data_IF_517338056939
#
_entry.id   IF_517338056939
#
_cell.length_a   1.000
_cell.length_b   1.000
_cell.length_c   1.000
_cell.angle_alpha   90.00
_cell.angle_beta   90.00
_cell.angle_gamma   90.00
#
_symmetry.space_group_name_H-M   'P 1'
#
loop_
_entity.id
_entity.type
_entity.pdbx_description
1 polymer ?
#
# COMPACT_ATOMS: atom_id res chain seq x y z
N UNK A 1 -65.18 -40.77 20.53
CA UNK A 1 -64.69 -41.97 19.37
C UNK A 1 -64.08 -43.25 20.23
N UNK A 2 -64.81 -44.14 21.05
CA UNK A 2 -63.44 -44.86 21.44
C UNK A 2 -63.37 -46.54 20.74
N UNK A 3 -62.18 -46.70 20.62
CA UNK A 3 -62.08 -48.05 20.41
C UNK A 3 -60.41 -48.80 20.94
N UNK A 4 -59.90 -48.75 22.39
CA UNK A 4 -60.05 -49.86 23.24
C UNK A 4 -59.99 -51.38 22.45
N UNK A 5 -58.54 -51.72 22.73
CA UNK A 5 -58.14 -53.21 22.57
C UNK A 5 -57.29 -53.12 24.13
N UNK A 6 -57.51 -54.38 24.64
CA UNK A 6 -57.07 -55.00 26.44
C UNK A 6 -56.60 -56.05 26.27
N UNK A 7 -55.39 -56.31 26.85
CA UNK A 7 -55.35 -57.59 27.72
C UNK A 7 -54.72 -58.82 27.15
N UNK A 8 -54.51 -59.85 28.14
CA UNK A 8 -53.18 -60.00 29.00
C UNK A 8 -52.19 -61.57 28.68
N UNK A 9 -51.25 -61.75 29.80
CA UNK A 9 -51.27 -62.93 30.34
C UNK A 9 -49.97 -62.61 31.60
N UNK A 10 -49.80 -63.32 32.46
CA UNK A 10 -49.23 -62.79 33.57
C UNK A 10 -48.32 -64.19 33.92
N UNK A 11 -47.27 -64.07 35.12
CA UNK A 11 -46.55 -64.82 35.99
C UNK A 11 -45.86 -65.92 35.45
N UNK A 12 -44.73 -66.03 36.27
CA UNK A 12 -44.13 -66.69 37.54
C UNK A 12 -42.96 -65.98 37.93
N UNK A 13 -43.07 -66.42 39.67
CA UNK A 13 -41.55 -66.19 40.47
C UNK A 13 -40.59 -67.06 40.39
N UNK A 14 -39.49 -67.04 40.65
CA UNK A 14 -38.68 -67.14 42.04
C UNK A 14 -37.18 -66.90 42.50
N UNK A 15 -36.91 -66.51 43.89
CA UNK A 15 -35.60 -66.29 44.19
C UNK A 15 -34.02 -67.04 44.87
N UNK A 16 -33.23 -66.73 44.81
CA UNK A 16 -32.61 -66.63 45.97
C UNK A 16 -30.67 -66.32 45.27
N UNK A 17 -29.68 -65.83 45.76
CA UNK A 17 -29.56 -65.64 47.31
C UNK A 17 -28.30 -65.22 47.15
N UNK A 18 -27.17 -64.88 48.18
CA UNK A 18 -25.80 -64.73 48.59
C UNK A 18 -24.91 -63.23 47.74
N UNK A 19 -24.35 -62.69 48.76
CA UNK A 19 -23.65 -62.10 49.92
C UNK A 19 -22.14 -61.91 49.43
N UNK A 20 -21.60 -60.78 50.55
CA UNK A 20 -19.95 -61.00 49.79
C UNK A 20 -18.73 -60.60 49.24
N UNK A 21 -18.37 -59.69 49.31
CA UNK A 21 -17.90 -58.74 50.38
C UNK A 21 -16.38 -58.36 49.35
N UNK A 22 -15.79 -57.53 48.88
CA UNK A 22 -14.51 -56.22 49.07
C UNK A 22 -13.08 -56.79 48.67
N UNK A 23 -12.47 -56.40 47.71
CA UNK A 23 -11.20 -56.54 47.73
C UNK A 23 -11.25 -55.80 45.80
N UNK A 24 -9.99 -54.50 46.01
CA UNK A 24 -9.26 -54.40 44.97
C UNK A 24 -8.67 -52.92 44.62
N UNK A 25 -7.58 -52.36 45.54
CA UNK A 25 -6.55 -51.21 44.62
C UNK A 25 -5.87 -52.34 44.20
N UNK A 26 -4.42 -51.98 43.49
CA UNK A 26 -3.98 -50.83 43.01
C UNK A 26 -3.75 -50.18 41.63
N UNK A 27 -3.27 -49.48 40.95
CA UNK A 27 -2.42 -49.00 40.23
C UNK A 27 -2.34 -49.83 38.09
N UNK A 28 -2.26 -49.26 37.94
CA UNK A 28 -1.95 -48.10 37.11
C UNK A 28 -2.09 -47.92 36.16
N UNK A 29 -2.37 -45.90 36.31
CA UNK A 29 -2.78 -44.93 35.16
C UNK A 29 -1.44 -44.24 34.31
N UNK A 30 -1.44 -44.97 33.01
CA UNK A 30 -0.01 -44.35 32.09
C UNK A 30 -0.73 -43.24 31.60
N UNK A 31 -0.42 -42.22 31.69
CA UNK A 31 -1.34 -40.74 30.91
C UNK A 31 -0.09 -40.82 29.20
N UNK A 32 -1.46 -41.23 28.22
CA UNK A 32 -0.72 -41.02 27.06
C UNK A 32 -1.55 -39.74 26.97
N UNK A 33 -0.94 -38.41 26.50
CA UNK A 33 -1.73 -37.43 26.28
C UNK A 33 -1.69 -37.20 24.66
N UNK A 34 -3.19 -37.09 24.44
CA UNK A 34 -3.75 -37.26 23.44
C UNK A 34 -3.33 -35.36 22.84
N UNK A 35 -2.38 -35.30 21.27
CA UNK A 35 -2.43 -34.35 21.27
C UNK A 35 -3.71 -32.95 21.38
N UNK A 36 -3.26 -31.84 21.43
CA UNK A 36 -4.40 -30.52 22.10
C UNK A 36 -4.84 -30.73 20.75
N UNK A 37 -6.41 -30.16 20.53
CA UNK A 37 -7.36 -30.27 19.55
C UNK A 37 -6.93 -28.62 19.46
N UNK A 38 -6.83 -28.21 18.37
CA UNK A 38 -6.84 -27.21 17.25
C UNK A 38 -8.08 -26.43 17.51
N UNK A 39 -8.76 -26.79 18.79
CA UNK A 39 -10.13 -25.79 19.34
C UNK A 39 -9.89 -24.56 20.33
N UNK A 40 -9.08 -23.64 19.86
CA UNK A 40 -9.16 -22.55 21.01
C UNK A 40 -8.39 -21.50 20.29
N UNK A 41 -8.68 -20.90 19.25
CA UNK A 41 -9.05 -19.14 18.79
C UNK A 41 -9.86 -19.18 17.69
N UNK A 42 -11.19 -19.11 17.93
CA UNK A 42 -11.97 -18.49 16.83
C UNK A 42 -11.23 -16.96 16.31
N UNK A 43 -10.52 -17.42 15.28
CA UNK A 43 -9.97 -16.06 14.69
C UNK A 43 -11.23 -15.16 14.10
N UNK A 44 -11.52 -14.15 15.55
CA UNK A 44 -12.50 -13.14 15.24
C UNK A 44 -11.85 -11.91 13.87
N UNK A 45 -12.38 -11.83 12.97
CA UNK A 45 -12.26 -11.32 12.00
C UNK A 45 -12.61 -9.62 12.26
N UNK A 46 -11.18 -9.00 12.49
CA UNK A 46 -11.29 -7.57 13.26
C UNK A 46 -10.88 -6.84 11.88
N UNK A 47 -11.94 -5.20 12.24
CA UNK A 47 -11.36 -3.71 11.42
C UNK A 47 -10.09 -3.75 11.89
N UNK A 48 -9.70 -3.31 10.41
CA UNK A 48 -7.94 -3.05 11.40
C UNK A 48 -7.77 -1.50 10.36
N UNK A 49 -7.29 -0.30 11.05
CA UNK A 49 -6.87 1.21 10.02
C UNK A 49 -6.34 0.50 8.48
N UNK A 50 -7.41 1.51 7.76
CA UNK A 50 -7.18 1.56 6.30
C UNK A 50 -5.83 1.53 6.23
N UNK A 51 -5.08 1.09 5.19
CA UNK A 51 -3.32 1.79 4.52
C UNK A 51 -4.09 1.89 3.21
N UNK A 52 -3.00 2.86 2.93
CA UNK A 52 -2.56 3.81 2.03
C UNK A 52 -1.98 2.58 0.70
N UNK A 53 -2.60 2.21 -0.48
CA UNK A 53 -2.19 1.53 -1.04
C UNK A 53 -1.17 2.46 -2.55
N UNK A 54 -0.14 2.39 -2.55
CA UNK A 54 0.35 3.28 -3.17
C UNK A 54 -0.11 2.80 -5.29
N UNK A 55 0.17 3.99 -5.58
CA UNK A 55 -1.28 4.18 -7.16
C UNK A 55 0.24 3.11 -7.99
N UNK A 56 1.28 3.30 -7.88
CA UNK A 56 2.21 2.14 -8.75
C UNK A 56 1.47 0.94 -8.40
N UNK A 57 1.32 0.17 -7.09
CA UNK A 57 0.90 -0.67 -7.06
C UNK A 57 -0.89 -1.24 -7.77
N UNK A 58 -1.65 -0.19 -7.81
CA UNK A 58 -2.75 0.27 -7.93
C UNK A 58 -2.43 -0.09 -9.40
N UNK A 59 -1.81 0.38 -10.26
CA UNK A 59 -1.88 0.68 -11.77
C UNK A 59 -0.99 -0.71 -12.54
N UNK A 60 -0.05 -1.38 -11.27
CA UNK A 60 0.46 -3.06 -11.69
C UNK A 60 -0.41 -4.27 -11.63
N UNK A 61 -1.44 -3.74 -10.59
CA UNK A 61 -2.85 -4.56 -11.30
C UNK A 61 -3.69 -4.40 -11.91
N UNK A 62 -3.80 -3.25 -12.48
CA UNK A 62 -4.98 -3.00 -13.68
C UNK A 62 -4.26 -3.51 -15.21
N UNK A 63 -3.15 -3.51 -14.89
CA UNK A 63 -2.09 -3.70 -16.50
C UNK A 63 -1.75 -5.48 -15.73
N UNK A 64 -1.97 -6.12 -14.95
CA UNK A 64 -1.80 -7.16 -15.21
C UNK A 64 -3.53 -7.92 -15.24
N UNK A 65 -4.47 -7.33 -14.33
CA UNK A 65 -5.91 -7.75 -14.62
C UNK A 65 -6.74 -6.63 -15.19
N UNK A 66 -6.84 -5.98 -16.40
CA UNK A 66 -7.48 -5.03 -16.93
C UNK A 66 -9.09 -5.50 -16.73
N UNK A 67 -9.57 -5.11 -16.42
CA UNK A 67 -11.52 -4.57 -15.89
C UNK A 67 -11.71 -5.35 -17.96
N UNK A 68 -12.35 -6.03 -18.08
CA UNK A 68 -12.99 -6.49 -19.46
C UNK A 68 -12.11 -7.31 -20.29
N UNK A 69 -10.90 -7.64 -19.54
CA UNK A 69 -9.94 -8.38 -20.52
C UNK A 69 -10.19 -9.84 -19.96
N UNK A 70 -10.13 -11.05 -20.53
CA UNK A 70 -10.39 -12.41 -20.30
C UNK A 70 -8.70 -12.85 -20.02
N UNK A 71 -8.76 -13.25 -18.46
CA UNK A 71 -7.37 -13.83 -18.41
C UNK A 71 -6.65 -14.89 -19.12
N UNK A 72 -7.66 -15.51 -19.75
CA UNK A 72 -7.31 -16.80 -20.62
C UNK A 72 -6.76 -16.88 -22.08
N UNK A 73 -7.21 -15.30 -22.34
CA UNK A 73 -5.90 -14.65 -23.84
C UNK A 73 -4.94 -14.12 -23.41
N UNK A 74 -4.96 -13.39 -22.43
CA UNK A 74 -3.90 -12.42 -22.09
C UNK A 74 -2.60 -13.45 -20.82
N UNK A 75 -3.60 -13.87 -19.71
CA UNK A 75 -2.20 -14.45 -18.90
C UNK A 75 -3.04 -15.52 -18.45
N UNK A 76 -3.12 -16.55 -19.48
CA UNK A 76 -3.59 -18.37 -18.98
C UNK A 76 -2.64 -18.85 -17.95
N UNK A 77 -1.63 -18.69 -17.34
CA UNK A 77 -0.48 -18.67 -16.84
C UNK A 77 -0.75 -18.55 -15.70
N UNK A 78 -1.84 -17.36 -15.12
CA UNK A 78 -2.66 -17.01 -13.92
C UNK A 78 -3.14 -17.88 -13.07
N UNK A 79 -3.80 -18.98 -14.31
CA UNK A 79 -4.54 -19.76 -13.65
C UNK A 79 -3.62 -21.58 -14.18
N UNK A 80 -2.76 -21.64 -14.03
CA UNK A 80 -2.12 -22.90 -14.46
C UNK A 80 -2.52 -23.35 -12.80
N UNK A 81 -2.63 -24.85 -13.09
CA UNK A 81 -2.89 -25.90 -12.43
C UNK A 81 -1.49 -26.33 -11.35
N UNK A 82 -0.58 -25.93 -11.87
CA UNK A 82 1.05 -25.57 -11.07
C UNK A 82 1.53 -25.31 -9.97
N UNK A 83 0.41 -24.17 -9.65
CA UNK A 83 0.93 -23.59 -8.47
C UNK A 83 -0.63 -23.48 -7.51
N UNK A 84 -0.49 -23.59 -6.30
CA UNK A 84 -1.86 -23.61 -4.99
C UNK A 84 -2.02 -21.89 -5.26
N UNK A 85 -3.09 -21.48 -5.25
CA UNK A 85 -3.49 -20.08 -5.26
C UNK A 85 -3.98 -19.56 -3.96
N UNK A 86 -3.36 -20.34 -3.18
CA UNK A 86 -3.80 -20.26 -1.09
C UNK A 86 -2.90 -19.51 -0.35
N UNK A 87 -2.97 -18.51 0.03
CA UNK A 87 -1.75 -18.42 0.95
C UNK A 87 -1.70 -19.26 1.77
N UNK A 88 0.00 -19.84 1.83
CA UNK A 88 0.88 -20.87 2.84
C UNK A 88 1.76 -19.56 4.42
N UNK A 89 1.15 -19.97 4.88
CA UNK A 89 1.94 -19.39 6.56
C UNK A 89 3.01 -20.36 6.70
N UNK A 90 3.85 -19.72 6.60
CA UNK A 90 5.37 -20.47 6.32
C UNK A 90 6.31 -20.53 7.69
N UNK A 91 6.15 -19.19 8.66
CA UNK A 91 5.70 -19.08 10.00
C UNK A 91 4.68 -18.36 10.76
N UNK A 92 4.87 -18.05 12.19
CA UNK A 92 3.68 -17.60 12.94
C UNK A 92 3.82 -15.94 12.43
N UNK A 93 2.39 -15.67 11.66
CA UNK A 93 2.30 -14.42 11.50
C UNK A 93 1.01 -14.16 11.75
N UNK A 94 0.87 -12.37 12.10
CA UNK A 94 -0.45 -11.91 11.66
C UNK A 94 -0.68 -11.76 10.58
N UNK A 95 -1.79 -12.17 10.13
CA UNK A 95 -2.21 -11.58 8.57
C UNK A 95 -3.24 -10.80 8.22
N UNK A 96 -3.82 -9.70 7.33
CA UNK A 96 -4.58 -9.13 6.96
C UNK A 96 -4.97 -9.44 5.24
N UNK A 97 -6.60 -9.07 4.93
CA UNK A 97 -6.81 -8.66 3.64
C UNK A 97 -6.83 -6.67 3.74
N UNK A 98 -7.00 -6.83 2.30
CA UNK A 98 -7.30 -5.21 2.30
C UNK A 98 -8.35 -5.07 0.79
N UNK A 99 -9.26 -4.46 1.08
CA UNK A 99 -9.83 -3.71 -0.47
C UNK A 99 -9.24 -3.22 -1.48
N UNK A 100 -9.26 -4.07 -2.78
CA UNK A 100 -8.14 -2.89 -3.85
C UNK A 100 -9.12 -2.62 -4.74
N UNK A 101 -10.40 -3.44 -5.03
CA UNK A 101 -10.88 -3.10 -6.37
C UNK A 101 -12.26 -3.69 -6.51
N UNK A 102 -13.36 -3.50 -6.69
CA UNK A 102 -14.18 -4.42 -7.39
C UNK A 102 -14.93 -3.93 -8.86
N UNK A 103 -15.36 -4.58 -9.49
CA UNK A 103 -16.27 -4.25 -11.19
C UNK A 103 -17.31 -4.96 -11.03
N UNK A 104 -17.54 -5.83 -10.29
CA UNK A 104 -18.89 -6.44 -10.52
C UNK A 104 -20.18 -5.87 -10.81
N UNK A 105 -21.40 -6.75 -11.10
CA UNK A 105 -22.41 -6.40 -11.11
C UNK A 105 -23.11 -6.66 -9.76
N UNK A 106 -22.77 -8.04 -9.22
CA UNK A 106 -23.35 -8.77 -8.12
C UNK A 106 -22.87 -8.18 -6.93
N UNK A 107 -23.51 -8.59 -5.80
CA UNK A 107 -23.03 -7.64 -4.45
C UNK A 107 -22.50 -8.79 -3.60
N UNK A 108 -21.47 -9.17 -3.91
CA UNK A 108 -20.75 -10.14 -3.62
C UNK A 108 -20.69 -10.63 -1.85
N UNK A 109 -20.34 -11.40 -1.00
CA UNK A 109 -19.96 -11.70 0.09
C UNK A 109 -18.66 -12.14 -0.28
N UNK A 110 -17.63 -12.08 1.00
CA UNK A 110 -16.29 -12.71 0.45
C UNK A 110 -15.81 -12.62 1.96
N UNK A 111 -15.00 -13.84 1.95
CA UNK A 111 -14.45 -14.84 3.74
C UNK A 111 -12.87 -15.74 2.77
N UNK A 112 -12.81 -16.36 4.56
CA UNK A 112 -11.48 -16.81 4.52
C UNK A 112 -12.09 -18.49 4.91
N UNK A 113 -11.26 -19.38 4.94
CA UNK A 113 -11.09 -20.62 5.89
C UNK A 113 -9.97 -20.71 5.61
N UNK A 114 -9.92 -21.55 6.67
CA UNK A 114 -8.36 -22.98 6.43
C UNK A 114 -8.18 -24.02 7.14
N UNK A 115 -6.33 -24.78 6.56
CA UNK A 115 -6.90 -25.83 6.89
C UNK A 115 -4.96 -26.13 7.09
N UNK A 116 -4.75 -27.66 7.62
CA UNK A 116 -3.41 -27.79 7.55
C UNK A 116 -2.48 -27.87 6.35
N UNK A 117 -1.54 -27.36 6.03
CA UNK A 117 -0.97 -27.50 4.79
C UNK A 117 -0.67 -29.55 4.57
N UNK A 118 -0.97 -29.80 3.15
CA UNK A 118 -1.00 -30.76 2.73
C UNK A 118 -1.98 -31.75 3.06
N UNK A 119 -3.39 -31.32 3.35
CA UNK A 119 -4.62 -31.48 3.78
C UNK A 119 -5.72 -30.55 3.15
N UNK A 120 -5.78 -30.37 2.23
CA UNK A 120 -6.80 -29.55 1.40
C UNK A 120 -8.42 -30.16 1.59
N UNK A 121 -9.31 -29.64 2.16
CA UNK A 121 -10.97 -29.79 2.12
C UNK A 121 -11.23 -30.05 0.87
N UNK A 122 -11.89 -31.29 0.63
CA UNK A 122 -12.81 -32.29 -0.38
C UNK A 122 -14.13 -31.45 -0.43
N UNK A 123 -14.51 -31.49 0.23
CA UNK A 123 -16.14 -30.68 0.35
C UNK A 123 -16.12 -29.63 1.43
N UNK A 124 -17.17 -28.95 1.20
CA UNK A 124 -17.84 -27.65 1.70
C UNK A 124 -18.78 -28.21 3.06
N UNK A 125 -19.14 -29.19 3.67
CA UNK A 125 -19.88 -29.81 4.64
C UNK A 125 -18.49 -29.80 5.55
N UNK A 126 -18.78 -29.05 6.91
CA UNK A 126 -18.46 -28.76 7.89
C UNK A 126 -17.33 -28.05 8.02
N UNK A 127 -17.23 -27.09 6.27
CA UNK A 127 -16.03 -26.38 6.07
C UNK A 127 -16.60 -25.18 7.58
N UNK A 128 -14.97 -24.45 8.08
CA UNK A 128 -15.40 -23.23 9.03
C UNK A 128 -15.38 -21.84 8.18
N UNK A 129 -16.24 -21.67 7.65
CA UNK A 129 -16.10 -20.19 7.13
C UNK A 129 -15.84 -18.90 7.83
N UNK A 130 -15.57 -17.84 7.33
CA UNK A 130 -15.35 -16.87 8.61
C UNK A 130 -15.76 -15.19 7.57
N UNK A 131 -16.15 -14.75 8.04
CA UNK A 131 -16.67 -13.60 6.73
C UNK A 131 -15.48 -12.66 6.94
N UNK A 132 -15.05 -11.74 5.99
CA UNK A 132 -14.40 -10.71 5.72
C UNK A 132 -15.10 -9.39 5.67
N UNK A 133 -14.99 -9.71 4.24
CA UNK A 133 -16.50 -8.60 3.84
C UNK A 133 -17.59 -8.76 3.75
N UNK A 134 -18.94 -8.62 4.69
CA UNK A 134 -20.42 -8.86 4.44
C UNK A 134 -20.90 -8.19 2.96
N UNK A 135 -20.55 -7.57 2.52
CA UNK A 135 -20.73 -6.54 0.89
C UNK A 135 -19.16 -6.08 0.60
N UNK A 136 -18.97 -6.88 0.12
CA UNK A 136 -17.49 -6.59 -1.26
C UNK A 136 -17.88 -6.01 -2.30
N UNK A 137 -19.41 -4.74 -2.00
CA UNK A 137 -19.03 -4.21 -3.27
C UNK A 137 -18.24 -2.33 -2.81
N UNK A 138 -17.81 -2.31 -3.55
CA UNK A 138 -17.29 -0.60 -3.58
C UNK A 138 -18.20 0.57 -3.58
N UNK A 139 -17.85 1.49 -2.47
CA UNK A 139 -18.59 2.91 -2.62
C UNK A 139 -18.98 3.56 -3.92
N UNK A 140 -20.71 3.46 -3.84
CA UNK A 140 -21.31 3.86 -5.47
C UNK A 140 -21.34 2.67 -5.85
N UNK A 141 -21.07 1.46 -5.93
CA UNK A 141 -21.39 0.07 -6.36
C UNK A 141 -22.14 -0.65 -5.54
N UNK A 142 -22.99 0.05 -5.05
CA UNK A 142 -24.17 -0.98 -3.90
C UNK A 142 -23.08 -1.35 -2.53
N UNK A 143 -22.13 -0.68 -2.42
CA UNK A 143 -21.18 -1.12 -1.56
C UNK A 143 -21.02 -0.08 -0.12
N UNK A 144 -20.04 -0.16 0.59
CA UNK A 144 -19.29 1.29 1.46
C UNK A 144 -17.59 0.76 1.16
N UNK A 145 -17.08 0.07 0.60
CA UNK A 145 -15.69 -0.30 0.21
C UNK A 145 -15.13 0.55 -0.74
N UNK A 146 -13.71 1.20 0.24
CA UNK A 146 -12.66 2.22 -0.19
C UNK A 146 -11.36 1.35 -0.48
N UNK A 147 -10.55 1.32 -1.78
CA UNK A 147 -9.41 0.77 -1.70
C UNK A 147 -8.84 1.44 -0.71
N UNK A 148 -7.87 0.29 -0.11
CA UNK A 148 -7.35 0.18 1.18
C UNK A 148 -7.93 0.35 2.98
N UNK A 149 -9.75 -0.20 2.70
CA UNK A 149 -9.99 -0.41 3.94
C UNK A 149 -9.67 -2.26 4.18
N UNK A 150 -9.33 -2.24 5.38
CA UNK A 150 -8.73 -3.37 5.62
C UNK A 150 -9.04 -4.15 7.06
N UNK A 151 -9.04 -5.81 6.93
CA UNK A 151 -9.31 -6.63 7.77
C UNK A 151 -8.38 -7.23 8.39
N UNK A 152 -8.11 -7.58 9.66
CA UNK A 152 -6.97 -8.75 10.17
C UNK A 152 -7.70 -10.00 10.21
N UNK A 153 -7.27 -10.47 9.72
CA UNK A 153 -8.11 -11.86 9.84
C UNK A 153 -7.50 -12.79 11.36
N UNK A 154 -6.54 -12.60 11.92
CA UNK A 154 -6.02 -12.82 12.61
C UNK A 154 -4.45 -13.33 12.94
N UNK A 155 -3.68 -14.33 13.62
CA UNK A 155 -2.45 -14.80 14.17
C UNK A 155 -2.39 -16.41 13.47
N UNK A 156 -1.75 -16.88 13.07
CA UNK A 156 -2.28 -18.10 12.36
C UNK A 156 -0.44 -19.00 12.61
N UNK A 157 -0.12 -20.13 12.90
CA UNK A 157 0.85 -20.65 13.27
C UNK A 157 1.27 -21.24 11.73
N UNK A 158 2.98 -21.38 11.41
CA UNK A 158 3.11 -21.92 10.10
C UNK A 158 2.83 -23.44 9.80
N UNK A 159 2.61 -23.77 8.65
CA UNK A 159 1.66 -25.00 7.90
C UNK A 159 0.07 -24.92 8.13
N UNK A 160 -0.15 -23.40 8.37
CA UNK A 160 -2.03 -22.54 7.93
C UNK A 160 -1.64 -22.63 6.63
N UNK A 161 -2.47 -22.93 5.99
CA UNK A 161 -3.20 -22.88 4.82
C UNK A 161 -4.22 -21.88 4.53
N UNK A 162 -4.09 -20.83 4.05
CA UNK A 162 -5.63 -19.91 4.51
C UNK A 162 -6.32 -19.66 2.86
N UNK A 163 -7.40 -20.04 3.01
CA UNK A 163 -7.93 -20.35 1.36
C UNK A 163 -9.49 -19.24 1.14
N UNK A 164 -9.67 -18.60 0.13
CA UNK A 164 -10.53 -17.97 0.08
C UNK A 164 -11.95 -18.53 -0.41
N UNK A 165 -13.16 -17.87 -0.22
CA UNK A 165 -14.46 -17.82 -0.66
C UNK A 165 -15.36 -16.66 -1.27
N UNK A 166 -16.14 -16.81 -2.17
CA UNK A 166 -16.90 -15.84 -2.56
C UNK A 166 -18.30 -16.63 -2.68
N UNK A 167 -19.42 -15.92 -2.22
CA UNK A 167 -21.02 -16.12 -1.96
C UNK A 167 -21.23 -14.70 -3.58
N UNK A 168 -21.55 -15.11 -4.86
CA UNK A 168 -22.16 -15.21 -5.65
C UNK A 168 -23.42 -14.13 -5.45
N UNK A 169 -23.54 -12.74 -5.55
CA UNK A 169 -24.48 -12.27 -5.44
C UNK A 169 -25.00 -12.56 -3.90
N UNK A 170 -24.20 -12.30 -2.96
CA UNK A 170 -25.05 -13.09 -1.99
C UNK A 170 -25.37 -12.15 -0.73
N UNK A 171 -25.18 -10.70 -0.92
CA UNK A 171 -25.39 -9.90 0.23
C UNK A 171 -27.17 -9.33 -0.13
N UNK A 172 -27.91 -9.13 1.05
CA UNK A 172 -29.19 -8.96 0.86
C UNK A 172 -29.26 -8.31 1.80
N UNK A 173 -28.74 -6.89 1.65
CA UNK A 173 -29.78 -5.41 2.64
C UNK A 173 -29.29 -5.37 4.12
N UNK A 174 -27.94 -6.16 4.54
CA UNK A 174 -28.03 -6.83 5.81
C UNK A 174 -27.83 -8.14 6.61
N UNK A 175 -27.69 -8.69 5.69
CA UNK A 175 -27.16 -9.72 5.62
C UNK A 175 -26.65 -10.86 4.83
N UNK A 176 -25.66 -11.94 4.85
CA UNK A 176 -25.33 -12.83 3.48
C UNK A 176 -26.42 -14.03 3.83
N UNK A 177 -26.82 -14.05 2.29
CA UNK A 177 -27.88 -15.30 1.72
C UNK A 177 -26.72 -16.55 1.13
N UNK A 178 -26.23 -17.27 2.19
CA UNK A 178 -24.81 -18.74 2.16
C UNK A 178 -25.56 -19.52 1.24
N UNK A 179 -27.12 -19.33 1.18
CA UNK A 179 -28.05 -20.28 -0.30
C UNK A 179 -27.34 -19.86 -1.59
N UNK A 180 -26.72 -19.09 -1.84
CA UNK A 180 -26.07 -18.27 -3.48
C UNK A 180 -24.75 -18.96 -3.26
N UNK A 181 -24.90 -19.36 -4.59
CA UNK A 181 -23.66 -20.11 -5.49
C UNK A 181 -22.21 -19.04 -5.01
N UNK A 182 -21.41 -20.63 -4.28
CA UNK A 182 -20.02 -19.68 -3.72
C UNK A 182 -19.12 -20.44 -4.52
N UNK A 183 -18.04 -19.76 -4.36
CA UNK A 183 -16.96 -19.86 -5.52
C UNK A 183 -15.21 -20.00 -4.48
N UNK A 184 -14.87 -20.73 -4.69
CA UNK A 184 -14.05 -21.27 -3.56
C UNK A 184 -12.08 -21.40 -4.49
N UNK A 185 -11.24 -20.49 -3.79
CA UNK A 185 -10.14 -20.46 -4.04
C UNK A 185 -9.22 -21.93 -4.35
N UNK A 186 -10.05 -23.26 -3.86
CA UNK A 186 -9.74 -24.44 -4.10
C UNK A 186 -10.75 -24.85 -4.87
N UNK A 187 -10.01 -25.23 -6.26
CA UNK A 187 -10.70 -25.83 -7.63
C UNK A 187 -11.63 -27.15 -6.93
N UNK A 188 -11.30 -27.72 -6.32
CA UNK A 188 -12.09 -28.93 -5.99
C UNK A 188 -13.27 -29.00 -5.40
N UNK A 189 -13.62 -27.81 -5.44
CA UNK A 189 -14.44 -26.90 -4.18
C UNK A 189 -15.73 -26.77 -5.15
N UNK A 190 -15.76 -26.20 -6.54
CA UNK A 190 -16.29 -25.50 -7.32
C UNK A 190 -17.09 -26.54 -8.06
N UNK A 191 -18.43 -26.11 -8.34
CA UNK A 191 -19.22 -26.53 -9.57
C UNK A 191 -19.38 -27.21 -10.60
N UNK A 192 -18.54 -26.62 -11.57
CA UNK A 192 -18.08 -26.77 -13.07
C UNK A 192 -17.85 -27.35 -13.25
N UNK A 193 -18.55 -28.38 -14.48
CA UNK A 193 -18.17 -30.02 -14.84
C UNK A 193 -16.47 -30.00 -15.10
N UNK A 194 -16.22 -28.94 -15.78
CA UNK A 194 -14.43 -28.96 -16.55
C UNK A 194 -13.89 -28.25 -15.70
N UNK A 195 -12.39 -29.52 -15.52
CA UNK A 195 -11.91 -29.08 -14.15
C UNK A 195 -10.80 -27.63 -14.65
N UNK A 196 -10.72 -27.34 -15.98
CA UNK A 196 -10.59 -26.38 -16.40
C UNK A 196 -11.18 -24.72 -15.81
N UNK A 197 -12.64 -25.43 -15.99
CA UNK A 197 -13.43 -24.52 -15.16
C UNK A 197 -13.17 -23.91 -13.79
N UNK A 198 -13.07 -24.51 -13.20
CA UNK A 198 -13.19 -24.80 -11.61
C UNK A 198 -12.27 -23.54 -11.15
N UNK A 199 -11.17 -23.34 -12.08
CA UNK A 199 -10.21 -22.47 -10.92
C UNK A 199 -11.02 -20.39 -10.96
N UNK A 200 -11.92 -19.99 -9.83
CA UNK A 200 -12.36 -18.81 -9.87
C UNK A 200 -11.42 -17.87 -8.97
N UNK A 201 -10.10 -18.02 -8.72
CA UNK A 201 -9.04 -17.16 -7.99
C UNK A 201 -7.53 -17.08 -8.84
N UNK A 202 -7.25 -16.06 -9.49
CA UNK A 202 -5.86 -15.49 -9.85
C UNK A 202 -5.53 -14.94 -8.50
N UNK A 203 -4.31 -15.39 -7.90
CA UNK A 203 -3.07 -15.58 -6.96
C UNK A 203 -2.45 -15.18 -7.28
N UNK A 204 -1.71 -13.70 -7.64
CA UNK A 204 -0.19 -13.19 -7.72
C UNK A 204 0.59 -12.18 -6.73
N UNK A 205 1.73 -12.67 -6.51
CA UNK A 205 2.68 -12.05 -5.96
C UNK A 205 3.43 -10.46 -6.59
N UNK A 206 3.10 -9.99 -5.67
CA UNK A 206 3.76 -8.39 -5.82
C UNK A 206 4.91 -8.08 -5.19
N UNK A 207 6.29 -8.57 -6.04
CA UNK A 207 7.22 -8.32 -5.12
C UNK A 207 7.41 -6.59 -4.28
N UNK A 208 7.01 -5.29 -5.63
CA UNK A 208 7.50 -4.14 -5.05
C UNK A 208 6.91 -3.81 -3.59
N UNK A 209 5.42 -4.41 -3.99
CA UNK A 209 4.78 -4.21 -2.58
C UNK A 209 4.52 -5.23 -1.95
N UNK A 210 5.47 -5.95 -1.68
CA UNK A 210 5.57 -7.21 -0.44
C UNK A 210 4.40 -7.55 -0.28
N UNK A 211 3.18 -7.93 -1.60
CA UNK A 211 2.05 -8.73 -0.79
C UNK A 211 1.10 -9.28 -1.78
N UNK A 212 0.34 -10.61 -1.97
CA UNK A 212 -0.12 -10.94 -3.09
C UNK A 212 -1.48 -10.61 -3.35
N UNK A 213 -1.77 -9.97 -4.56
CA UNK A 213 -2.99 -10.06 -5.00
C UNK A 213 -3.87 -11.35 -5.09
N UNK A 214 -5.07 -11.04 -4.81
CA UNK A 214 -6.43 -11.89 -5.07
C UNK A 214 -7.50 -11.56 -5.73
N UNK A 215 -7.41 -12.23 -6.99
CA UNK A 215 -8.86 -11.82 -7.91
C UNK A 215 -9.38 -12.62 -7.84
N UNK A 216 -11.07 -12.36 -8.05
CA UNK A 216 -11.36 -13.33 -8.08
C UNK A 216 -12.88 -13.25 -9.35
N UNK A 217 -13.02 -14.48 -9.68
CA UNK A 217 -14.37 -14.35 -11.50
C UNK A 217 -15.71 -15.12 -10.24
N UNK A 218 -16.76 -14.13 -9.79
CA UNK A 218 -17.79 -14.39 -9.26
C UNK A 218 -19.08 -15.21 -10.11
N UNK A 219 -19.10 -15.00 -11.47
CA UNK A 219 -19.75 -16.10 -12.29
C UNK A 219 -19.41 -17.67 -12.60
N UNK A 220 -20.29 -17.83 -13.06
CA UNK A 220 -20.26 -19.52 -13.69
C UNK A 220 -19.23 -19.61 -14.62
N UNK A 221 -17.96 -20.01 -14.63
CA UNK A 221 -17.14 -20.39 -15.78
C UNK A 221 -17.17 -21.77 -16.90
N UNK A 222 -18.49 -22.03 -16.75
CA UNK A 222 -18.76 -22.79 -17.40
C UNK A 222 -19.68 -21.94 -18.83
N UNK A 223 -20.76 -20.72 -18.66
CA UNK A 223 -21.72 -20.78 -19.05
C UNK A 223 -21.08 -19.69 -20.10
N UNK A 224 -21.31 -19.96 -21.36
CA UNK A 224 -21.13 -18.54 -22.54
C UNK A 224 -20.96 -17.08 -22.26
N UNK A 225 -21.55 -16.57 -21.12
CA UNK A 225 -21.05 -15.20 -21.17
C UNK A 225 -19.89 -14.84 -19.81
N UNK A 226 -19.22 -15.87 -19.39
CA UNK A 226 -18.86 -15.98 -18.30
C UNK A 226 -17.24 -14.92 -19.43
N UNK A 227 -17.18 -13.83 -18.39
CA UNK A 227 -16.16 -12.75 -19.71
C UNK A 227 -14.48 -13.71 -18.82
N UNK A 228 -14.46 -13.83 -18.01
CA UNK A 228 -13.38 -15.30 -17.30
C UNK A 228 -12.12 -13.73 -17.06
N UNK A 229 -12.81 -12.57 -16.99
CA UNK A 229 -11.47 -11.19 -16.66
C UNK A 229 -11.07 -11.17 -15.25
N UNK A 230 -11.70 -11.97 -13.61
CA UNK A 230 -11.12 -11.96 -12.60
C UNK A 230 -11.17 -11.14 -12.15
N UNK A 231 -11.65 -9.71 -11.95
CA UNK A 231 -11.69 -8.16 -11.91
C UNK A 231 -12.92 -8.19 -11.04
N UNK A 232 -13.96 -9.00 -10.89
CA UNK A 232 -15.52 -9.04 -10.13
C UNK A 232 -14.96 -8.99 -8.03
N UNK A 233 -13.91 -8.75 -7.83
CA UNK A 233 -13.49 -8.26 -6.71
C UNK A 233 -11.84 -8.96 -6.74
N UNK A 234 -11.16 -7.65 -6.36
CA UNK A 234 -9.33 -7.47 -6.08
C UNK A 234 -9.16 -7.43 -4.66
N UNK A 235 -8.69 -7.47 -3.97
CA UNK A 235 -7.95 -7.67 -2.68
C UNK A 235 -6.51 -8.22 -2.54
N UNK A 236 -5.85 -7.78 -1.19
CA UNK A 236 -4.53 -7.65 -1.61
C UNK A 236 -4.43 -8.28 0.10
N UNK A 237 -3.38 -9.70 0.00
CA UNK A 237 -2.79 -10.18 1.82
C UNK A 237 -1.46 -10.06 1.76
N UNK A 238 -1.46 -9.53 3.32
CA UNK A 238 -0.04 -8.87 3.51
C UNK A 238 -0.12 -9.65 5.02
N UNK A 239 1.69 -9.80 5.40
CA UNK A 239 1.72 -10.52 6.79
C UNK A 239 2.50 -9.72 7.67
N UNK A 240 2.64 -10.63 8.96
CA UNK A 240 3.71 -9.50 9.33
C UNK A 240 4.35 -10.78 11.12
N UNK A 241 5.46 -11.05 10.01
CA UNK A 241 6.36 -10.68 9.74
C UNK A 241 6.13 -11.11 8.33
N UNK A 242 6.57 -10.28 6.92
CA UNK A 242 5.86 -10.24 5.79
C UNK A 242 6.51 -11.68 5.20
N UNK A 243 8.14 -11.62 5.65
CA UNK A 243 8.25 -12.99 5.57
C UNK A 243 7.52 -14.49 6.30
N UNK A 244 6.63 -14.09 6.92
CA UNK A 244 5.40 -15.29 7.43
C UNK A 244 5.18 -15.74 6.21
N UNK A 245 4.63 -15.44 5.01
CA UNK A 245 3.87 -16.19 4.33
C UNK A 245 4.25 -16.29 2.69
N UNK A 246 4.49 -17.85 1.92
CA UNK A 246 5.14 -17.85 1.31
C UNK A 246 4.64 -17.04 0.05
N UNK A 247 5.89 -16.20 -0.67
CA UNK A 247 5.80 -15.38 -1.95
C UNK A 247 6.13 -16.16 -3.69
N UNK A 248 5.61 -17.59 -3.11
CA UNK A 248 5.97 -18.22 -4.38
C UNK A 248 4.83 -18.36 -5.54
N UNK A 249 4.55 -18.62 -6.37
CA UNK A 249 3.89 -18.91 -7.50
C UNK A 249 3.64 -17.96 -8.60
N UNK A 250 2.63 -17.44 -9.42
CA UNK A 250 2.73 -16.39 -10.19
C UNK A 250 3.20 -14.57 -9.74
N UNK A 251 3.66 -14.13 -10.71
CA UNK A 251 4.43 -12.88 -9.58
C UNK A 251 3.32 -12.00 -10.72
N UNK A 252 3.28 -10.89 -10.35
CA UNK A 252 3.03 -9.28 -10.72
C UNK A 252 4.48 -9.06 -11.33
N UNK A 253 4.96 -9.34 -12.78
CA UNK A 253 6.35 -8.83 -13.32
C UNK A 253 6.83 -7.56 -12.40
N UNK A 254 7.78 -7.95 -11.97
CA UNK A 254 8.47 -6.60 -11.66
C UNK A 254 8.98 -5.82 -13.24
N UNK A 255 8.06 -4.77 -13.31
CA UNK A 255 8.88 -3.98 -14.45
C UNK A 255 9.78 -3.77 -14.53
N UNK A 256 11.00 -4.55 -15.85
CA UNK A 256 12.38 -4.52 -16.22
C UNK A 256 12.63 -2.83 -15.76
N UNK A 257 13.40 -2.54 -15.55
CA UNK A 257 13.91 -0.93 -15.97
C UNK A 257 13.86 -0.55 -17.10
N UNK A 258 13.10 0.31 -17.43
CA UNK A 258 12.79 0.57 -18.89
C UNK A 258 14.24 0.81 -19.57
N UNK A 259 14.69 -0.05 -20.27
CA UNK A 259 16.08 0.01 -20.83
C UNK A 259 15.91 1.03 -22.02
N UNK A 260 14.81 1.31 -22.94
CA UNK A 260 14.64 2.45 -23.53
C UNK A 260 13.95 3.78 -23.34
N UNK A 261 14.40 4.93 -23.43
CA UNK A 261 13.49 6.13 -23.03
C UNK A 261 12.60 6.60 -23.96
N UNK A 262 12.17 5.84 -24.75
CA UNK A 262 10.48 5.49 -25.09
C UNK A 262 9.63 5.48 -23.94
N UNK A 263 9.83 5.47 -22.83
CA UNK A 263 8.71 5.30 -21.80
C UNK A 263 9.33 6.04 -20.84
N UNK A 264 9.92 6.95 -20.70
CA UNK A 264 10.41 7.58 -19.87
C UNK A 264 9.60 7.69 -18.77
N UNK A 265 9.41 7.90 -17.46
CA UNK A 265 8.61 8.00 -16.69
C UNK A 265 8.66 9.09 -16.19
N UNK A 266 7.01 9.74 -14.96
CA UNK A 266 6.83 11.21 -15.20
C UNK A 266 8.38 11.65 -13.86
N UNK A 267 8.49 10.61 -13.14
CA UNK A 267 9.11 11.06 -11.89
C UNK A 267 10.28 10.36 -11.57
N UNK A 268 11.42 11.22 -10.70
CA UNK A 268 12.49 10.26 -9.95
C UNK A 268 11.68 9.78 -8.83
N UNK A 269 10.46 9.81 -8.61
CA UNK A 269 10.12 8.79 -7.49
C UNK A 269 9.36 7.43 -8.05
N UNK A 270 8.83 7.51 -9.30
CA UNK A 270 8.38 6.68 -9.84
C UNK A 270 10.05 5.86 -10.61
N UNK A 271 10.56 6.82 -10.89
CA UNK A 271 11.54 5.59 -11.82
C UNK A 271 12.32 5.04 -10.29
N UNK A 272 12.58 5.76 -9.44
CA UNK A 272 13.16 4.74 -7.79
C UNK A 272 12.36 4.01 -7.47
N UNK A 273 11.10 4.02 -7.51
CA UNK A 273 10.23 2.63 -7.61
C UNK A 273 10.00 1.44 -8.48
N UNK A 274 10.54 1.41 -9.67
CA UNK A 274 10.99 0.93 -10.93
C UNK A 274 12.01 -0.13 -10.61
N UNK A 275 12.80 0.99 -10.35
CA UNK A 275 14.54 0.78 -10.36
C UNK A 275 15.09 1.23 -9.21
N UNK A 276 14.90 0.57 -7.79
CA UNK A 276 15.46 0.61 -6.66
C UNK A 276 16.85 0.85 -6.67
N UNK A 277 17.65 -0.07 -7.39
CA UNK A 277 19.10 0.12 -7.43
C UNK A 277 20.09 0.85 -8.55
N UNK A 278 18.99 1.74 -8.93
CA UNK A 278 19.81 3.10 -9.69
C UNK A 278 20.68 4.12 -8.89
N UNK A 279 21.68 4.59 -9.30
CA UNK A 279 22.43 5.46 -8.26
C UNK A 279 21.71 6.87 -8.15
N UNK A 280 22.23 7.92 -7.85
CA UNK A 280 21.90 9.14 -8.27
C UNK A 280 22.39 9.94 -8.96
N UNK A 281 22.20 10.37 -10.21
CA UNK A 281 22.67 10.68 -11.30
C UNK A 281 21.29 11.09 -12.26
N UNK A 282 21.62 11.52 -13.69
CA UNK A 282 20.93 12.40 -14.81
C UNK A 282 19.93 11.10 -15.54
N UNK A 283 18.67 11.23 -15.57
CA UNK A 283 17.71 10.36 -15.83
C UNK A 283 16.80 10.84 -16.89
N UNK A 284 16.45 10.65 -17.91
CA UNK A 284 14.91 10.94 -18.87
C UNK A 284 14.07 10.68 -18.05
N UNK A 285 12.89 11.90 -17.83
CA UNK A 285 11.87 11.92 -17.06
C UNK A 285 10.93 12.50 -18.41
N UNK A 286 9.73 12.30 -18.76
CA UNK A 286 8.31 12.40 -18.99
C UNK A 286 7.53 13.43 -18.08
N UNK A 287 7.26 14.23 -17.31
CA UNK A 287 7.00 14.97 -16.33
C UNK A 287 5.22 15.06 -16.94
N UNK A 288 5.05 15.58 -18.27
CA UNK A 288 4.37 16.61 -19.40
C UNK A 288 3.62 15.36 -20.12
N UNK A 289 3.81 14.24 -20.26
CA UNK A 289 3.74 13.70 -21.62
C UNK A 289 4.29 14.12 -22.51
N UNK A 290 4.60 15.25 -23.33
CA UNK A 290 4.79 15.59 -24.02
C UNK A 290 6.34 15.37 -24.55
N UNK A 291 7.13 14.92 -24.04
CA UNK A 291 8.56 14.14 -24.41
C UNK A 291 9.22 14.48 -23.30
N UNK A 292 10.09 12.83 -23.47
CA UNK A 292 11.45 13.23 -22.15
C UNK A 292 12.18 14.13 -22.20
N UNK A 293 12.51 14.76 -21.09
CA UNK A 293 13.93 15.58 -20.35
C UNK A 293 14.69 14.96 -19.64
N UNK A 294 15.97 15.54 -19.68
CA UNK A 294 17.01 15.31 -18.71
C UNK A 294 16.71 15.73 -17.50
N UNK A 295 16.79 14.83 -16.29
CA UNK A 295 16.37 15.31 -14.85
C UNK A 295 17.26 14.92 -13.61
N UNK A 296 17.90 15.50 -12.86
CA UNK A 296 18.93 14.92 -11.75
C UNK A 296 17.77 14.18 -10.47
N UNK A 297 18.33 12.83 -10.98
CA UNK A 297 17.22 11.94 -9.80
C UNK A 297 18.32 12.06 -8.44
N UNK A 298 18.19 12.16 -7.02
CA UNK A 298 18.45 11.97 -5.65
C UNK A 298 17.77 10.31 -5.33
N UNK A 299 18.89 9.53 -5.51
CA UNK A 299 18.41 8.11 -5.25
C UNK A 299 18.52 7.27 -4.22
N UNK A 300 19.52 8.08 -3.52
CA UNK A 300 19.87 7.80 -2.08
C UNK A 300 19.30 8.46 -1.13
N UNK A 301 19.28 9.93 -1.04
CA UNK A 301 19.16 10.41 0.81
C UNK A 301 17.57 10.30 0.85
N UNK A 302 17.31 9.90 2.24
CA UNK A 302 16.22 10.16 2.65
C UNK A 302 15.27 9.50 1.98
N UNK A 303 15.77 8.00 1.38
CA UNK A 303 15.27 7.07 0.65
C UNK A 303 15.36 7.42 -0.70
N UNK A 304 15.79 7.85 -1.05
CA UNK A 304 15.85 8.33 -2.79
C UNK A 304 14.50 9.00 -3.66
N UNK A 305 14.57 8.96 -4.84
CA UNK A 305 12.64 9.56 -5.35
C UNK A 305 12.95 10.81 -5.94
N UNK A 306 13.88 11.51 -5.52
CA UNK A 306 14.21 13.09 -5.29
C UNK A 306 14.12 13.59 -6.41
N UNK A 307 13.63 14.48 -7.34
CA UNK A 307 13.64 15.21 -8.36
C UNK A 307 14.47 16.43 -8.22
N UNK A 308 15.41 16.50 -8.49
CA UNK A 308 16.01 18.00 -8.40
C UNK A 308 16.05 19.23 -9.16
N UNK A 309 15.58 20.36 -8.61
CA UNK A 309 15.10 21.56 -9.05
C UNK A 309 15.97 22.28 -9.75
N UNK A 310 17.57 22.06 -8.96
CA UNK A 310 18.90 22.34 -9.55
C UNK A 310 19.94 23.14 -7.94
N UNK A 311 20.45 23.43 -8.34
CA UNK A 311 21.46 23.62 -7.20
C UNK A 311 22.53 25.13 -7.88
N UNK A 312 22.88 25.58 -6.65
CA UNK A 312 23.70 26.98 -7.06
C UNK A 312 24.64 27.77 -6.16
N UNK A 313 25.54 28.61 -5.84
CA UNK A 313 25.84 29.01 -4.71
C UNK A 313 25.44 29.89 -4.17
N UNK A 314 25.47 29.95 -2.91
CA UNK A 314 25.00 30.99 -1.92
C UNK A 314 24.54 32.22 -2.34
N UNK A 315 24.98 33.09 -2.93
CA UNK A 315 25.76 33.91 -3.40
C UNK A 315 24.67 34.38 -4.74
N UNK A 316 24.22 33.15 -5.17
CA UNK A 316 22.94 33.08 -6.37
C UNK A 316 21.85 34.23 -6.75
N UNK A 317 21.64 34.73 -7.79
CA UNK A 317 20.38 35.61 -7.96
C UNK A 317 19.05 34.53 -8.74
N UNK A 318 19.50 33.86 -9.57
CA UNK A 318 18.60 32.45 -10.33
C UNK A 318 17.81 31.71 -9.34
N UNK A 319 16.48 31.89 -10.04
CA UNK A 319 15.56 31.43 -9.65
C UNK A 319 15.65 29.35 -10.27
N UNK A 320 15.21 28.38 -8.77
CA UNK A 320 15.71 27.30 -9.16
C UNK A 320 13.86 26.81 -9.36
N UNK A 321 14.09 25.64 -10.57
CA UNK A 321 12.59 24.87 -10.45
C UNK A 321 11.47 25.40 -11.21
N UNK A 322 11.70 26.92 -12.13
CA UNK A 322 10.75 27.55 -12.65
C UNK A 322 11.73 27.53 -14.21
N UNK A 323 12.20 27.61 -14.51
CA UNK A 323 13.20 27.28 -15.50
C UNK A 323 14.17 26.90 -15.59
N UNK A 324 14.46 26.18 -17.08
CA UNK A 324 16.23 25.46 -17.05
C UNK A 324 17.27 26.40 -17.35
N UNK A 325 18.23 25.83 -16.70
CA UNK A 325 19.48 26.70 -17.05
C UNK A 325 20.45 25.85 -17.07
N UNK A 326 21.86 25.92 -17.62
CA UNK A 326 23.06 24.91 -17.33
C UNK A 326 22.82 23.80 -17.72
N UNK A 327 23.94 23.07 -17.15
CA UNK A 327 24.19 21.54 -18.14
C UNK A 327 22.98 20.77 -16.59
N UNK A 328 22.10 19.67 -16.47
CA UNK A 328 21.51 19.07 -15.13
C UNK A 328 22.82 18.34 -14.57
N UNK A 329 22.99 18.55 -13.43
CA UNK A 329 23.97 17.84 -12.37
C UNK A 329 25.30 18.75 -12.24
N UNK A 330 25.67 20.00 -13.18
CA UNK A 330 26.85 21.06 -12.61
C UNK A 330 27.19 21.47 -12.19
N UNK A 331 27.96 22.45 -11.87
CA UNK A 331 28.07 22.86 -10.36
C UNK A 331 27.06 23.96 -9.77
N UNK A 332 26.38 25.01 -11.41
CA UNK A 332 25.50 25.79 -11.19
C UNK A 332 24.35 25.45 -12.22
N UNK A 333 22.95 25.04 -11.79
CA UNK A 333 22.05 24.26 -12.34
C UNK A 333 20.41 24.57 -11.85
N UNK A 334 19.70 24.91 -13.24
CA UNK A 334 18.41 24.47 -12.29
C UNK A 334 17.28 23.93 -13.65
N UNK A 335 16.29 22.96 -13.45
CA UNK A 335 15.53 22.52 -14.42
C UNK A 335 13.82 22.97 -13.83
N UNK A 336 13.29 23.25 -14.86
CA UNK A 336 11.77 23.57 -14.88
C UNK A 336 11.00 22.34 -14.55
N UNK A 337 10.16 22.34 -13.12
CA UNK A 337 9.89 21.27 -12.53
C UNK A 337 7.82 21.41 -12.66
N UNK A 338 7.88 21.75 -14.14
CA UNK A 338 6.27 21.86 -14.73
C UNK A 338 5.90 20.27 -14.58
N UNK A 339 4.92 20.31 -14.17
CA UNK A 339 4.08 18.90 -14.50
C UNK A 339 3.99 17.64 -13.46
N UNK A 340 5.59 17.96 -12.76
CA UNK A 340 5.80 17.07 -11.61
C UNK A 340 4.81 16.97 -10.22
N UNK A 341 4.30 15.53 -10.31
CA UNK A 341 3.57 15.53 -8.67
C UNK A 341 4.11 15.26 -7.66
N UNK A 342 3.99 16.19 -6.22
CA UNK A 342 4.75 15.66 -5.14
C UNK A 342 4.33 15.85 -4.01
N UNK A 343 4.70 15.07 -3.08
CA UNK A 343 4.23 15.67 -1.51
C UNK A 343 5.50 16.02 -0.73
N UNK A 344 6.19 15.97 -1.09
CA UNK A 344 7.47 16.37 0.17
C UNK A 344 8.29 17.71 -0.76
N UNK A 345 9.08 18.49 -0.12
CA UNK A 345 9.78 19.25 -0.73
C UNK A 345 11.20 19.63 0.64
N UNK A 346 12.30 19.46 -0.15
CA UNK A 346 13.54 19.37 0.35
C UNK A 346 14.38 20.26 0.21
N UNK A 347 14.86 21.16 0.73
CA UNK A 347 15.36 22.12 0.35
C UNK A 347 17.32 22.20 1.38
N UNK A 348 18.50 21.64 0.69
CA UNK A 348 19.43 21.01 0.89
C UNK A 348 20.50 22.27 0.42
N UNK A 349 22.22 21.84 1.68
CA UNK A 349 23.00 22.11 1.37
C UNK A 349 23.81 21.53 1.22
N UNK A 350 24.51 21.17 -0.02
CA UNK A 350 25.59 20.34 -0.77
C UNK A 350 26.94 20.27 0.12
N UNK A 351 27.33 21.62 0.60
CA UNK A 351 28.86 21.65 0.99
C UNK A 351 28.91 21.21 2.64
N UNK A 352 27.83 21.01 3.12
CA UNK A 352 27.83 20.66 4.90
C UNK A 352 26.98 19.31 4.76
N UNK A 353 26.34 18.73 4.11
CA UNK A 353 25.42 17.79 3.74
C UNK A 353 24.36 17.99 4.89
N UNK A 354 23.57 18.90 4.88
CA UNK A 354 22.74 19.30 5.71
C UNK A 354 21.25 19.59 4.34
N UNK A 355 19.85 19.11 5.09
CA UNK A 355 19.01 19.12 4.47
C UNK A 355 18.03 19.09 5.49
N UNK A 356 16.99 20.11 5.20
CA UNK A 356 15.41 20.00 5.17
C UNK A 356 14.48 19.37 4.70
N UNK A 357 13.53 18.54 4.96
CA UNK A 357 12.12 17.79 4.37
C UNK A 357 10.85 18.39 5.00
N UNK A 358 9.99 18.99 4.31
CA UNK A 358 8.44 18.90 4.66
C UNK A 358 7.60 18.45 3.76
N UNK A 359 6.81 17.98 4.15
CA UNK A 359 5.36 17.52 3.81
C UNK A 359 4.25 18.22 3.75
N UNK A 360 3.56 17.92 2.24
CA UNK A 360 2.61 18.76 1.74
C UNK A 360 1.53 17.49 1.37
N UNK A 361 0.58 18.60 0.78
CA UNK A 361 -0.74 17.82 0.13
C UNK A 361 -0.05 17.61 -1.15
N UNK A 362 -0.49 16.27 -1.49
CA UNK A 362 -0.31 16.26 -3.22
C UNK A 362 -0.77 17.32 -3.56
N UNK A 363 -0.29 17.63 -4.48
CA UNK A 363 -0.10 18.73 -5.64
C UNK A 363 0.66 18.52 -6.84
N UNK A 364 0.33 18.98 -7.98
CA UNK A 364 1.20 19.30 -9.53
C UNK A 364 2.25 20.72 -9.58
N UNK A 365 2.82 20.52 -9.71
CA UNK A 365 3.91 21.81 -9.48
C UNK A 365 3.83 22.86 -10.95
N UNK A 366 3.14 24.07 -10.82
CA UNK A 366 2.32 24.92 -11.48
C UNK A 366 3.31 26.13 -11.37
N UNK A 367 4.39 26.30 -10.32
CA UNK A 367 4.20 27.95 -10.13
C UNK A 367 5.23 28.34 -11.47
N UNK A 368 5.27 29.60 -11.94
CA UNK A 368 5.75 30.04 -13.31
C UNK A 368 6.43 31.37 -12.34
N UNK A 369 5.95 32.25 -11.07
CA UNK A 369 6.55 33.06 -10.43
C UNK A 369 8.03 32.95 -9.72
N UNK A 370 8.69 33.90 -9.45
CA UNK A 370 10.06 33.87 -9.04
C UNK A 370 10.13 33.84 -7.22
N UNK A 371 8.89 34.61 -6.72
CA UNK A 371 8.29 34.43 -5.40
C UNK A 371 6.92 33.30 -5.46
N UNK A 372 7.23 32.67 -4.74
CA UNK A 372 6.61 31.84 -4.56
C UNK A 372 6.46 31.05 -2.77
N UNK A 373 5.33 30.31 -2.76
CA UNK A 373 5.05 30.13 -1.74
C UNK A 373 3.93 28.23 -1.58
N UNK A 374 4.31 27.15 -1.26
CA UNK A 374 3.60 26.21 -1.02
C UNK A 374 3.03 26.08 0.39
N UNK A 375 2.12 25.67 0.90
CA UNK A 375 1.52 25.23 2.21
C UNK A 375 1.06 26.22 2.57
N UNK A 376 0.49 25.94 4.22
CA UNK A 376 0.17 26.87 4.81
C UNK A 376 1.07 27.65 6.25
N UNK A 377 0.82 27.93 6.59
CA UNK A 377 2.15 29.00 7.38
C UNK A 377 2.18 28.16 9.16
N UNK A 378 3.46 28.18 9.21
CA UNK A 378 4.14 26.86 10.21
C UNK A 378 4.87 26.05 9.04
N UNK A 379 4.33 25.74 8.01
CA UNK A 379 4.52 24.41 7.38
C UNK A 379 4.97 24.86 5.92
N UNK A 380 4.84 26.08 5.45
CA UNK A 380 5.15 26.66 4.39
C UNK A 380 6.60 26.56 3.48
N UNK A 381 6.23 26.06 2.07
CA UNK A 381 8.06 26.09 1.66
C UNK A 381 7.72 27.58 0.83
N UNK A 382 8.95 28.34 0.91
CA UNK A 382 9.33 29.64 0.03
C UNK A 382 10.59 29.22 -0.81
N UNK A 383 10.19 30.21 -2.09
CA UNK A 383 11.49 30.46 -2.32
C UNK A 383 10.91 31.52 -3.16
N UNK A 384 12.11 32.57 -3.47
CA UNK A 384 12.42 33.84 -3.84
C UNK A 384 13.09 35.16 -3.44
N UNK A 385 13.26 36.06 -4.22
CA UNK A 385 13.78 36.85 -3.85
C UNK A 385 12.97 38.42 -3.01
N UNK A 386 14.06 38.83 -2.03
CA UNK A 386 12.92 40.20 -1.10
C UNK A 386 14.24 40.92 -0.78
N UNK A 387 13.57 42.36 -1.01
CA UNK A 387 14.70 43.52 -0.68
C UNK A 387 15.09 44.26 -1.96
N UNK A 388 15.40 45.29 -1.81
CA UNK A 388 15.84 45.94 -3.08
C UNK A 388 16.61 45.62 -4.12
N UNK A 389 16.22 45.89 -5.63
CA UNK A 389 16.84 44.96 -6.71
C UNK A 389 18.06 44.88 -6.79
N UNK A 390 18.94 45.75 -5.92
CA UNK A 390 20.74 45.35 -5.65
C UNK A 390 20.50 44.01 -5.33
N UNK A 391 20.19 43.52 -4.16
CA UNK A 391 20.23 42.38 -2.92
C UNK A 391 19.46 41.30 -3.15
N UNK A 392 19.13 40.99 -4.31
CA UNK A 392 18.14 39.73 -5.25
C UNK A 392 18.41 38.24 -4.88
N UNK A 393 19.12 37.73 -4.15
CA UNK A 393 19.59 36.95 -3.70
C UNK A 393 18.97 35.67 -3.42
N UNK A 394 18.77 34.98 -4.12
CA UNK A 394 17.52 33.49 -4.22
C UNK A 394 17.79 32.67 -3.22
N UNK A 395 16.66 32.90 -2.49
CA UNK A 395 16.14 32.28 -1.28
C UNK A 395 15.40 30.89 -1.31
N UNK A 396 15.45 30.23 -0.31
CA UNK A 396 15.04 29.06 -0.33
C UNK A 396 14.54 28.49 0.83
N UNK A 397 13.30 28.16 1.62
CA UNK A 397 13.11 27.16 3.01
C UNK A 397 12.31 26.75 2.85
N UNK A 398 12.14 25.91 4.05
CA UNK A 398 11.08 24.66 4.25
C UNK A 398 10.31 25.21 5.74
N UNK A 399 9.03 25.40 6.44
CA UNK A 399 8.63 25.77 7.98
C UNK A 399 8.68 26.98 8.19
N UNK A 400 8.23 27.63 6.98
CA UNK A 400 7.82 28.86 6.29
C UNK A 400 6.65 29.71 8.04
N UNK A 401 6.53 30.61 8.80
CA UNK A 401 5.54 31.13 9.30
C UNK A 401 5.77 32.52 9.81
N UNK A 402 4.74 33.31 8.67
CA UNK A 402 4.65 34.85 9.14
C UNK A 402 3.32 34.83 9.80
N UNK A 403 3.42 36.08 10.77
CA UNK A 403 2.46 36.50 11.71
C UNK A 403 1.56 37.34 10.99
N UNK A 404 0.30 36.49 10.25
CA UNK A 404 -0.29 37.62 9.02
C UNK A 404 -1.15 36.85 8.11
N UNK A 405 -0.35 35.81 7.34
CA UNK A 405 -0.31 34.81 6.49
C UNK A 405 0.68 34.34 5.10
N UNK A 406 0.29 34.10 4.58
CA UNK A 406 1.27 33.57 3.55
C UNK A 406 1.70 34.44 1.81
N UNK A 407 2.65 35.26 2.16
CA UNK A 407 2.71 36.25 1.31
C UNK A 407 3.65 35.88 0.21
N UNK A 408 3.44 35.85 -1.01
CA UNK A 408 4.29 35.52 -1.82
C UNK A 408 5.55 36.28 -2.23
N UNK A 409 5.28 37.34 -2.32
CA UNK A 409 6.09 38.59 -2.20
C UNK A 409 7.26 38.56 -0.99
N UNK A 410 7.34 37.53 -0.41
CA UNK A 410 7.84 37.77 1.03
C UNK A 410 8.87 36.19 0.93
N UNK A 411 10.17 35.89 0.77
CA UNK A 411 10.32 35.04 0.42
C UNK A 411 11.48 34.29 1.46
N UNK A 412 11.17 33.65 2.54
CA UNK A 412 11.85 33.68 3.48
C UNK A 412 12.45 34.69 4.74
N UNK A 413 11.95 35.73 4.31
CA UNK A 413 12.05 36.48 5.32
C UNK A 413 11.09 36.72 6.41
N UNK A 414 11.20 36.96 7.69
CA UNK A 414 10.68 36.10 8.70
C UNK A 414 11.39 37.33 9.84
N UNK A 415 10.41 38.47 10.33
CA UNK A 415 10.46 39.28 11.78
C UNK A 415 10.27 38.25 12.63
N UNK A 416 11.50 38.05 13.53
CA UNK A 416 11.59 36.98 14.48
C UNK A 416 10.82 35.68 15.18
N UNK A 417 9.94 35.21 13.44
CA UNK A 417 9.51 33.89 13.81
C UNK A 417 9.98 33.14 13.64
N UNK A 418 11.10 32.31 14.86
CA UNK A 418 11.79 31.14 14.52
C UNK A 418 11.38 29.67 14.17
N UNK A 419 11.01 29.46 12.94
CA UNK A 419 10.56 28.20 12.01
C UNK A 419 11.71 28.09 11.15
N UNK A 420 11.02 28.42 10.25
CA UNK A 420 12.21 28.78 8.95
C UNK A 420 13.67 28.13 8.64
N UNK A 421 13.53 27.24 7.79
CA UNK A 421 15.01 26.10 7.86
C UNK A 421 15.44 26.20 5.78
N UNK A 422 16.66 26.51 5.75
CA UNK A 422 16.88 26.06 4.64
C UNK A 422 18.10 27.12 4.23
N UNK A 423 18.19 27.33 3.06
CA UNK A 423 18.89 28.88 2.81
C UNK A 423 18.44 30.50 2.61
N UNK A 424 18.80 31.13 3.53
CA UNK A 424 18.41 32.45 3.87
C UNK A 424 19.39 33.34 3.20
N UNK A 425 18.71 34.27 2.39
CA UNK A 425 19.64 35.80 2.03
C UNK A 425 18.58 36.71 3.01
N UNK A 426 19.57 38.24 2.30
CA UNK A 426 19.01 39.80 2.24
C UNK A 426 17.55 39.69 2.82
N UNK A 427 18.27 39.68 4.76
CA UNK A 427 17.00 40.47 5.44
C UNK A 427 17.35 39.09 6.62
N UNK A 428 17.44 37.78 6.05
CA UNK A 428 17.84 36.89 7.09
C UNK A 428 17.91 37.25 8.61
N UNK A 429 18.47 38.86 8.37
CA UNK A 429 19.07 39.11 9.56
C UNK A 429 18.38 39.18 11.29
N UNK A 430 16.93 39.36 10.84
CA UNK A 430 16.19 39.34 12.47
C UNK A 430 16.30 38.06 13.10
N UNK A 431 16.46 36.82 12.78
CA UNK A 431 16.77 35.82 12.67
C UNK A 431 18.53 35.71 13.43
N UNK A 432 19.46 36.11 12.74
CA UNK A 432 20.88 35.71 13.38
C UNK A 432 21.28 36.96 14.11
N UNK A 433 21.50 36.81 15.80
CA UNK A 433 22.08 38.13 16.62
C UNK A 433 23.09 38.60 15.93
N UNK A 434 22.75 39.94 15.54
CA UNK A 434 23.39 41.01 15.05
C UNK A 434 23.39 41.11 13.39
N UNK A 435 22.49 40.22 12.72
CA UNK A 435 21.66 40.60 11.99
C UNK A 435 20.89 41.97 11.42
N UNK A 436 21.14 42.83 10.46
CA UNK A 436 20.38 43.72 10.21
C UNK A 436 21.60 44.25 8.74
N UNK A 437 20.38 44.09 7.46
CA UNK A 437 20.57 44.51 6.30
C UNK A 437 22.30 44.24 5.38
N UNK A 438 22.87 43.75 5.74
CA UNK A 438 24.17 43.63 5.31
C UNK A 438 24.33 42.38 3.70
N UNK A 439 22.74 42.26 3.78
CA UNK A 439 23.44 41.47 2.00
C UNK A 439 23.52 40.12 2.33
N UNK A 440 24.10 39.43 3.20
CA UNK A 440 24.56 38.07 3.40
C UNK A 440 24.01 36.98 3.40
N UNK A 441 24.28 35.98 2.89
CA UNK A 441 23.45 35.19 3.26
C UNK A 441 23.91 33.97 4.12
N UNK A 442 22.65 33.41 4.71
CA UNK A 442 23.21 32.09 5.77
C UNK A 442 22.19 30.74 5.29
N UNK A 443 22.67 29.65 6.45
CA UNK A 443 21.87 28.52 6.56
C UNK A 443 21.14 28.35 7.75
N UNK A 444 19.64 28.37 7.78
CA UNK A 444 19.42 28.40 9.00
C UNK A 444 18.91 26.85 9.46
N UNK A 445 18.95 26.30 10.34
CA UNK A 445 18.16 25.28 11.23
C UNK A 445 16.75 25.35 12.01
N UNK A 446 16.36 26.64 11.81
CA UNK A 446 15.20 27.22 12.28
C UNK A 446 15.62 28.15 13.83
N UNK A 447 16.38 27.82 14.14
CA UNK A 447 16.64 28.15 15.43
C UNK A 447 18.03 29.19 15.40
N UNK A 448 19.03 28.74 14.45
CA UNK A 448 20.52 29.48 14.17
C UNK A 448 20.78 29.81 12.93
N UNK A 449 21.26 31.09 12.40
CA UNK A 449 22.21 30.85 11.35
C UNK A 449 23.09 30.07 11.34
N UNK A 450 23.50 29.01 11.06
CA UNK A 450 24.90 28.72 10.18
C UNK A 450 25.22 29.09 9.51
N UNK A 451 26.79 28.74 9.06
CA UNK A 451 27.43 29.30 7.93
C UNK A 451 27.18 30.49 7.46
N UNK A 452 26.79 31.71 8.01
CA UNK A 452 26.89 33.06 7.49
C UNK A 452 28.20 33.33 7.22
N UNK A 453 27.83 34.50 5.72
CA UNK A 453 29.41 34.55 4.79
C UNK A 453 30.19 33.83 4.44
N UNK A 454 29.49 32.22 4.54
CA UNK A 454 30.42 30.92 4.37
C UNK A 454 30.03 30.40 2.98
N UNK A 455 30.80 30.58 1.72
CA UNK A 455 30.87 30.22 0.89
C UNK A 455 30.29 28.56 1.15
N UNK A 456 28.44 27.75 0.25
CA UNK A 456 28.29 26.89 0.10
C UNK A 456 27.28 26.87 -1.15
N UNK A 457 26.99 25.54 -1.57
CA UNK A 457 26.10 25.19 -2.49
C UNK A 457 24.75 24.91 -1.71
N UNK A 458 23.72 25.38 -2.30
CA UNK A 458 22.38 24.99 -1.94
C UNK A 458 21.05 24.77 -3.21
N UNK A 459 20.17 24.13 -2.79
CA UNK A 459 19.24 23.86 -4.26
C UNK A 459 18.00 22.97 -2.95
N UNK A 460 17.39 22.88 -4.06
CA UNK A 460 15.78 21.82 -3.32
C UNK A 460 15.26 21.00 -4.81
N UNK A 461 14.77 19.86 -4.16
CA UNK A 461 14.13 19.04 -4.46
C UNK A 461 12.69 18.75 -4.10
N UNK A 462 11.94 18.02 -5.28
CA UNK A 462 11.03 17.60 -4.78
C UNK A 462 10.56 15.53 -4.98
N UNK A 463 9.85 14.91 -4.33
CA UNK A 463 9.13 13.83 -4.10
C UNK A 463 8.28 13.69 -4.09
#
# INVERSE_FOLDING_TARGET
MSFISCRPVRRVLSPLCLLMAWGCHSEEAGLESAPPSLATSRAAVEEAPPESLPADFLQDIQLALPEGQSVLVRHPEYLSSSFDPNVRVVAEADVWVTFVSEAATFLNAFGYFTYPEGSPPTTTVGLQKHLVFGNASAWASGGALSPGDRMRLGRFPAGTRIGFFLVSNGWDWGQVDYSRTTYYSLDALNPEPLASQRRHLVSLYHPGAQRRVLAFEDFDRAHEQANNNFSDLIVSVTSNPVTGTDPSGPSIPDKPCPESPTAAPASCRLLHQYCPALPSGVYALNPCGTGATQNYCDMSTSGGGWTVAGWQAASARTSLGLTSRGTVGSEDWSRGLACLPFTEIRVFNRTFNESFVQTYPAQTWTHTAVNMAIGTAGIAFKQGTYGPASSEIMMGCVGFSWRGGVYPEIACDNDHEGRARGHLADYAGEYCAGGRLDNTWAWSDGITCRYRSTPYTWGFAIR
#
